data_IF_025316540223
#
_entry.id   IF_025316540223
#
_cell.length_a   1.000
_cell.length_b   1.000
_cell.length_c   1.000
_cell.angle_alpha   90.00
_cell.angle_beta   90.00
_cell.angle_gamma   90.00
#
_symmetry.space_group_name_H-M   'P 1'
#
loop_
_entity.id
_entity.type
_entity.pdbx_description
1 polymer ?
#
# COMPACT_ATOMS: atom_id res chain seq x y z
N UNK A 1 1.11 5.35 20.91
CA UNK A 1 1.14 5.89 19.79
C UNK A 1 0.23 4.51 19.04
N UNK A 2 -0.84 4.49 18.50
CA UNK A 2 -1.56 3.72 17.12
C UNK A 2 -1.06 3.40 15.91
N UNK A 3 0.27 2.83 15.99
CA UNK A 3 0.89 2.73 14.15
C UNK A 3 0.09 1.98 13.60
N UNK A 4 -0.75 2.28 12.31
CA UNK A 4 -1.91 1.78 11.43
C UNK A 4 -1.01 0.84 10.56
N UNK A 5 -0.72 -0.41 10.88
CA UNK A 5 -0.68 -1.31 9.86
C UNK A 5 -1.57 -1.81 8.73
N UNK A 6 -0.63 -2.45 7.38
CA UNK A 6 -1.76 -2.73 6.31
C UNK A 6 -1.27 -3.89 5.66
N UNK A 7 -1.86 -4.84 5.00
CA UNK A 7 -0.86 -5.91 4.33
C UNK A 7 -0.67 -5.47 2.61
N UNK A 8 0.50 -5.70 1.96
CA UNK A 8 0.56 -5.26 0.43
C UNK A 8 -0.10 -6.68 -0.06
N UNK A 9 -1.25 -6.42 -0.41
CA UNK A 9 -2.26 -7.60 -1.39
C UNK A 9 -1.84 -7.90 -3.06
N UNK A 10 -1.23 -7.22 -3.58
CA UNK A 10 -0.70 -7.39 -4.68
C UNK A 10 -0.37 -6.05 -5.52
N UNK A 11 1.16 -6.24 -6.48
CA UNK A 11 1.07 -5.11 -7.21
C UNK A 11 -0.33 -4.75 -8.33
N UNK A 12 -0.02 -3.15 -8.75
CA UNK A 12 -0.98 -3.16 -9.79
C UNK A 12 -0.41 -3.70 -11.10
N UNK A 13 -1.81 -4.94 -11.26
CA UNK A 13 -1.43 -5.47 -12.45
C UNK A 13 -2.28 -4.94 -13.49
N UNK A 14 -2.66 -5.47 -14.93
CA UNK A 14 -3.31 -5.19 -15.79
C UNK A 14 -2.90 -6.67 -16.66
N UNK A 15 -3.76 -7.08 -17.98
CA UNK A 15 -3.64 -8.12 -18.43
C UNK A 15 -2.64 -9.42 -18.65
N UNK A 16 -1.38 -8.44 -19.15
CA UNK A 16 -0.21 -8.59 -19.50
C UNK A 16 1.06 -7.56 -19.10
N UNK A 17 0.61 -6.94 -17.83
CA UNK A 17 1.91 -5.98 -17.41
C UNK A 17 1.28 -5.56 -16.35
N UNK A 18 2.58 -5.62 -15.55
CA UNK A 18 2.72 -4.96 -13.90
C UNK A 18 3.39 -3.56 -13.97
N UNK A 19 2.92 -2.82 -13.01
CA UNK A 19 3.45 -1.98 -12.50
C UNK A 19 4.12 -1.82 -11.30
N UNK A 20 5.35 -2.51 -11.25
CA UNK A 20 5.98 -3.25 -9.95
C UNK A 20 6.01 -1.46 -8.71
N UNK A 21 5.98 -0.16 -9.15
CA UNK A 21 5.83 1.01 -8.64
C UNK A 21 4.79 1.45 -7.45
N UNK A 22 3.50 0.29 -8.37
CA UNK A 22 2.25 0.76 -7.65
C UNK A 22 2.09 -0.98 -7.02
N UNK A 23 1.26 -0.25 -5.89
CA UNK A 23 1.34 -1.87 -4.81
C UNK A 23 -0.77 -1.68 -4.08
N UNK A 24 -1.36 -2.51 -4.39
CA UNK A 24 -2.62 -2.67 -3.71
C UNK A 24 -2.54 -2.82 -2.18
N UNK A 25 -2.85 -2.32 -1.17
CA UNK A 25 -2.54 -2.72 0.16
C UNK A 25 -3.98 -2.42 0.44
N UNK A 26 -4.03 -3.24 1.62
CA UNK A 26 -5.35 -3.52 2.28
C UNK A 26 -5.08 -3.17 3.91
N UNK A 27 -5.74 -1.94 4.31
CA UNK A 27 -5.59 -1.79 6.25
C UNK A 27 -6.85 -2.60 6.81
N UNK A 28 -6.20 -3.38 7.97
CA UNK A 28 -7.55 -3.58 9.07
C UNK A 28 -8.77 -2.71 9.01
N UNK A 29 -9.50 -3.22 9.06
CA UNK A 29 -10.66 -1.79 9.13
C UNK A 29 -11.43 -0.66 8.24
N UNK A 30 -10.76 -0.96 7.41
CA UNK A 30 -11.10 -0.45 6.27
C UNK A 30 -12.09 -0.53 5.03
N UNK A 31 -12.79 -0.99 5.07
CA UNK A 31 -13.68 -2.04 4.34
C UNK A 31 -14.54 -1.13 3.08
N UNK A 32 -14.51 0.20 3.38
CA UNK A 32 -15.10 0.96 2.36
C UNK A 32 -14.21 1.77 1.35
N UNK A 33 -14.79 2.16 0.20
CA UNK A 33 -13.71 3.26 -0.83
C UNK A 33 -14.02 4.38 -0.03
N UNK A 34 -15.06 5.04 0.37
CA UNK A 34 -15.44 6.64 1.69
C UNK A 34 -14.07 6.25 2.82
N UNK A 35 -14.03 4.78 3.70
CA UNK A 35 -12.89 5.22 4.51
C UNK A 35 -11.33 4.69 4.07
N UNK A 36 -11.27 4.02 2.97
CA UNK A 36 -10.18 4.55 2.36
C UNK A 36 -9.40 5.50 1.91
N UNK A 37 -10.67 6.83 1.20
CA UNK A 37 -9.99 7.84 0.78
C UNK A 37 -9.82 8.44 1.79
N UNK A 38 -10.04 8.58 3.18
CA UNK A 38 -9.34 9.29 4.23
C UNK A 38 -7.99 8.88 4.66
N UNK A 39 -7.77 8.06 3.57
CA UNK A 39 -5.95 7.72 3.86
C UNK A 39 -4.84 8.29 2.77
N UNK A 40 -5.94 8.58 1.71
CA UNK A 40 -5.07 9.33 1.04
C UNK A 40 -3.93 10.62 0.93
N UNK A 41 -2.56 10.27 0.16
CA UNK A 41 -1.84 11.51 1.02
C UNK A 41 -0.66 11.01 2.03
N UNK A 42 -1.53 10.01 2.76
CA UNK A 42 -0.47 9.94 3.88
C UNK A 42 0.96 8.80 3.24
N UNK A 43 1.94 9.11 3.68
CA UNK A 43 3.11 8.45 3.48
C UNK A 43 3.05 6.66 4.29
N UNK A 44 3.51 5.92 3.91
CA UNK A 44 3.73 4.63 4.21
C UNK A 44 5.59 4.57 3.90
N UNK A 45 5.77 3.47 4.90
CA UNK A 45 7.24 2.48 4.66
C UNK A 45 6.47 1.23 4.71
N UNK A 46 7.10 0.48 3.84
CA UNK A 46 7.96 -1.01 3.97
C UNK A 46 8.65 -0.78 4.83
N UNK A 47 9.50 -2.18 5.83
CA UNK A 47 10.72 -2.10 6.22
C UNK A 47 10.97 -3.73 5.96
N UNK A 48 12.00 -3.79 5.20
CA UNK A 48 12.93 -4.91 4.81
C UNK A 48 13.46 -4.70 6.16
N UNK A 49 14.50 -6.35 5.98
CA UNK A 49 15.39 -6.21 7.15
C UNK A 49 16.29 -5.13 6.97
N UNK A 50 17.02 -4.74 6.04
CA UNK A 50 17.85 -3.96 5.44
C UNK A 50 17.99 -2.52 4.55
N UNK A 51 16.65 -2.18 4.06
CA UNK A 51 15.95 -1.47 3.75
C UNK A 51 14.78 -0.62 4.12
N UNK A 52 14.44 0.47 4.65
CA UNK A 52 13.17 1.32 4.23
C UNK A 52 12.82 1.86 3.26
N UNK A 53 11.69 1.07 2.42
CA UNK A 53 11.17 1.91 1.48
C UNK A 53 9.92 2.51 1.44
N UNK A 54 10.06 3.83 1.36
CA UNK A 54 8.77 4.95 1.77
C UNK A 54 7.96 4.93 -0.07
N UNK A 55 6.75 4.83 0.41
CA UNK A 55 5.84 5.57 -0.99
C UNK A 55 4.37 6.62 -0.02
N UNK A 56 3.84 6.81 -0.84
CA UNK A 56 2.51 7.78 -0.66
C UNK A 56 1.29 6.74 -0.95
N UNK A 57 0.25 6.81 -0.30
CA UNK A 57 -1.08 6.84 -0.75
C UNK A 57 -1.31 7.66 -2.12
N UNK A 58 -2.19 7.11 -3.22
CA UNK A 58 -2.55 8.50 -4.03
C UNK A 58 -3.67 8.54 -4.37
N UNK A 59 -4.16 6.76 -4.41
CA UNK A 59 -5.75 6.57 -4.63
C UNK A 59 -6.58 5.48 -4.04
N UNK A 60 -7.73 5.39 -3.86
CA UNK A 60 -8.32 4.36 -3.52
C UNK A 60 -8.50 3.27 -4.92
N UNK A 61 -9.01 1.73 -3.90
CA UNK A 61 -8.96 0.93 -5.28
C UNK A 61 -10.20 0.09 -5.40
N UNK A 62 -10.71 -0.25 -5.96
CA UNK A 62 -12.07 -0.71 -6.07
C UNK A 62 -13.47 -0.05 -4.57
N UNK A 63 -13.98 -0.84 -4.04
CA UNK A 63 -15.24 -0.55 -3.39
C UNK A 63 -15.00 -0.95 -1.74
N UNK A 64 -13.66 -2.12 -1.99
CA UNK A 64 -13.53 -3.01 -0.79
C UNK A 64 -12.55 -2.49 -0.04
N UNK A 65 -12.16 -1.29 0.13
CA UNK A 65 -11.71 -0.07 0.81
C UNK A 65 -10.17 -0.37 0.82
N UNK A 66 -9.86 -0.85 -0.40
CA UNK A 66 -7.95 -1.17 -0.78
C UNK A 66 -7.87 0.15 -1.19
N UNK A 67 -6.45 0.37 -1.11
CA UNK A 67 -6.03 1.65 -1.38
C UNK A 67 -4.10 1.31 -2.53
N UNK A 68 -4.23 2.39 -3.53
CA UNK A 68 -3.10 2.24 -4.30
C UNK A 68 -1.95 3.62 -3.77
N UNK A 69 -0.73 2.23 -3.49
CA UNK A 69 0.29 3.57 -2.76
C UNK A 69 1.88 3.49 -3.80
N UNK A 70 2.25 4.27 -3.93
CA UNK A 70 3.24 4.52 -4.65
C UNK A 70 4.36 4.41 -4.43
N UNK A 71 5.57 3.59 -4.63
CA UNK A 71 6.47 3.92 -3.92
C UNK A 71 7.82 4.21 -4.44
N UNK A 72 8.82 4.54 -4.72
CA UNK A 72 9.78 5.39 -5.19
C UNK A 72 10.51 4.42 -6.12
N UNK A 73 10.54 3.86 -5.67
CA UNK A 73 11.75 2.21 -5.99
C UNK A 73 11.06 1.29 -6.95
N UNK A 74 9.67 1.03 -6.11
CA UNK A 74 8.88 -0.07 -6.19
C UNK A 74 9.04 -0.66 -4.76
N UNK A 75 8.51 -1.89 -4.28
CA UNK A 75 9.06 -3.18 -3.92
C UNK A 75 9.12 -4.38 -4.39
N UNK A 76 10.01 -5.26 -3.53
CA UNK A 76 10.23 -6.64 -4.38
C UNK A 76 9.53 -7.57 -4.14
N UNK A 77 9.13 -8.76 -4.75
CA UNK A 77 8.13 -10.00 -4.97
C UNK A 77 7.82 -10.25 -3.39
N UNK A 78 8.98 -10.51 -2.91
CA UNK A 78 8.96 -10.72 -1.31
C UNK A 78 8.05 -9.88 -0.68
N UNK A 79 7.96 -9.06 -0.87
CA UNK A 79 7.19 -7.76 0.10
C UNK A 79 5.23 -8.15 -0.12
N UNK A 80 5.34 -8.87 -1.23
CA UNK A 80 3.56 -9.45 -1.30
C UNK A 80 3.22 -10.16 0.09
N UNK A 81 1.92 -9.63 0.66
CA UNK A 81 1.46 -10.68 2.14
C UNK A 81 2.22 -9.93 3.31
N UNK A 82 3.05 -9.07 3.24
CA UNK A 82 3.85 -8.18 4.14
C UNK A 82 2.94 -7.26 4.59
N UNK A 83 4.10 -6.84 5.61
CA UNK A 83 3.30 -5.47 6.61
C UNK A 83 3.48 -4.46 6.08
N UNK A 84 3.00 -2.82 5.65
CA UNK A 84 3.84 -1.96 6.03
C UNK A 84 3.04 -0.97 7.07
N UNK A 85 3.89 0.28 7.34
CA UNK A 85 3.38 1.04 8.50
C UNK A 85 3.01 2.44 7.85
N UNK A 86 1.86 3.16 8.09
CA UNK A 86 1.74 4.39 7.49
C UNK A 86 2.43 5.33 8.53
N UNK A 87 3.72 6.40 7.77
CA UNK A 87 4.49 7.13 8.41
C UNK A 87 3.77 8.15 8.41
N UNK A 88 3.52 8.98 9.28
CA UNK A 88 2.64 10.55 9.72
C UNK A 88 3.24 10.96 10.91
#
# INVERSE_FOLDING_TARGET
MTTLYGVIVNYRVGPKTQRPKECLVKFPNVDTAEKASRLIGRKVAWHSEKKRIIGKVVATHGTKGLVRVRFRRGVPGQALGTYVRIIG
#
